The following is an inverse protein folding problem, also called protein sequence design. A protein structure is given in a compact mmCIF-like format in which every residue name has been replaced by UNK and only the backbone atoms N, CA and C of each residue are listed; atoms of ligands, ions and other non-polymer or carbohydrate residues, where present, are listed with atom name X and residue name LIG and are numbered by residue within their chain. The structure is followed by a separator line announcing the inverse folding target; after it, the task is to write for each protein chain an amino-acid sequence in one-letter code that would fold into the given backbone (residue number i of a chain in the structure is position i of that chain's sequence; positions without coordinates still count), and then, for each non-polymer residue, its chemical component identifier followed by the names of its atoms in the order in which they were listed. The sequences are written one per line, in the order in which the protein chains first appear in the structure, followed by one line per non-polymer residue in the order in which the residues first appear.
data_IF_556021240351
#
_entry.id   IF_556021240351
#
_cell.length_a   1.000
_cell.length_b   1.000
_cell.length_c   1.000
_cell.angle_alpha   90.00
_cell.angle_beta   90.00
_cell.angle_gamma   90.00
#
_symmetry.space_group_name_H-M   'P 1'
#
loop_
_entity.id
_entity.type
_entity.pdbx_description
1 polymer ?
#
# COMPACT_ATOMS: atom_id res chain seq x y z
N UNK A 1 -26.17 -34.08 -10.77
CA UNK A 1 -27.20 -32.66 -11.36
C UNK A 1 -28.71 -33.57 -11.53
N UNK A 2 -28.96 -34.14 -12.38
CA UNK A 2 -29.42 -35.21 -12.35
C UNK A 2 -30.60 -35.28 -11.41
N UNK A 3 -31.70 -35.07 -11.15
CA UNK A 3 -33.05 -35.21 -9.83
C UNK A 3 -32.81 -33.75 -9.43
N UNK A 4 -31.77 -32.97 -9.33
CA UNK A 4 -31.75 -31.54 -8.76
C UNK A 4 -31.43 -30.16 -9.55
N UNK A 5 -31.91 -29.96 -10.37
CA UNK A 5 -31.63 -29.15 -11.39
C UNK A 5 -32.32 -27.51 -10.78
N UNK A 6 -33.07 -27.82 -10.19
CA UNK A 6 -33.94 -26.83 -9.36
C UNK A 6 -33.19 -25.77 -8.63
N UNK A 7 -32.44 -26.97 -7.25
CA UNK A 7 -31.81 -26.09 -6.76
C UNK A 7 -30.35 -25.89 -7.01
N UNK A 8 -29.95 -26.43 -8.38
CA UNK A 8 -28.51 -25.71 -8.60
C UNK A 8 -28.85 -24.60 -9.77
N UNK A 9 -29.98 -24.55 -9.89
CA UNK A 9 -30.48 -23.05 -10.77
C UNK A 9 -30.68 -22.56 -9.42
N UNK A 10 -31.42 -22.47 -8.74
CA UNK A 10 -31.90 -21.40 -7.59
C UNK A 10 -30.42 -20.80 -7.05
N UNK A 11 -29.68 -21.83 -6.91
CA UNK A 11 -27.72 -21.15 -6.38
C UNK A 11 -27.46 -20.48 -7.18
N UNK A 12 -27.22 -20.82 -8.54
CA UNK A 12 -26.66 -20.02 -9.68
C UNK A 12 -27.32 -18.89 -9.86
N UNK A 13 -28.33 -18.83 -9.61
CA UNK A 13 -29.45 -17.64 -10.10
C UNK A 13 -29.32 -16.38 -8.43
N UNK A 14 -29.19 -16.82 -7.55
CA UNK A 14 -28.62 -16.07 -6.30
C UNK A 14 -27.80 -15.11 -6.68
N UNK A 15 -28.19 -13.99 -6.49
CA UNK A 15 -27.16 -12.58 -6.31
C UNK A 15 -26.06 -13.11 -5.64
N UNK A 16 -25.57 -13.81 -4.23
CA UNK A 16 -24.64 -13.73 -3.38
C UNK A 16 -24.19 -14.77 -3.30
N UNK A 17 -23.76 -16.15 -4.45
CA UNK A 17 -24.21 -18.12 -3.98
C UNK A 17 -23.00 -18.20 -3.27
N UNK A 18 -22.28 -17.35 -2.73
CA UNK A 18 -20.42 -17.61 -2.28
C UNK A 18 -21.10 -17.43 -0.67
N UNK A 19 -21.91 -17.32 -0.46
CA UNK A 19 -22.55 -17.02 0.92
C UNK A 19 -23.63 -18.28 1.25
N UNK A 20 -24.27 -19.03 0.06
CA UNK A 20 -24.67 -20.13 0.18
C UNK A 20 -24.33 -21.47 0.50
N UNK A 21 -24.68 -22.53 1.05
CA UNK A 21 -24.71 -23.93 0.77
C UNK A 21 -24.83 -24.20 -0.65
N UNK A 22 -24.00 -25.67 -1.13
CA UNK A 22 -23.78 -25.78 -2.06
C UNK A 22 -24.79 -26.93 -2.38
N UNK A 23 -25.52 -26.99 -2.81
CA UNK A 23 -26.74 -27.82 -3.01
C UNK A 23 -26.33 -29.67 -2.65
N UNK A 24 -27.23 -30.04 -1.99
CA UNK A 24 -26.90 -31.36 -1.90
C UNK A 24 -25.55 -32.29 -1.06
N UNK A 25 -25.18 -33.40 -1.35
CA UNK A 25 -23.53 -33.72 -1.10
C UNK A 25 -22.41 -32.42 -1.34
N UNK A 26 -23.08 -31.82 -1.82
CA UNK A 26 -21.36 -31.00 -2.32
C UNK A 26 -20.97 -29.85 -1.26
N UNK A 27 -21.92 -29.97 -0.28
CA UNK A 27 -21.57 -28.87 0.77
C UNK A 27 -20.88 -29.35 1.39
N UNK A 28 -20.57 -30.84 1.34
CA UNK A 28 -19.74 -32.02 2.08
C UNK A 28 -18.00 -31.73 1.56
N UNK A 29 -18.21 -31.33 0.62
CA UNK A 29 -17.04 -31.10 0.20
C UNK A 29 -15.85 -29.64 0.54
N UNK A 30 -14.61 -30.20 0.88
CA UNK A 30 -13.48 -29.26 0.95
C UNK A 30 -13.80 -27.83 0.55
N UNK A 31 -13.44 -26.73 1.50
CA UNK A 31 -13.69 -25.32 0.62
C UNK A 31 -13.22 -24.87 -0.59
N UNK A 32 -11.73 -25.54 -0.64
CA UNK A 32 -11.06 -25.25 -2.25
C UNK A 32 -11.52 -26.26 -3.13
N UNK A 33 -12.54 -27.35 -2.96
CA UNK A 33 -13.10 -28.31 -4.00
C UNK A 33 -14.39 -27.15 -4.51
N UNK A 34 -15.30 -26.62 -3.32
CA UNK A 34 -16.05 -25.80 -3.62
C UNK A 34 -16.08 -24.83 -4.16
N UNK A 35 -14.41 -23.92 -4.00
CA UNK A 35 -13.89 -22.97 -5.06
C UNK A 35 -13.90 -23.57 -6.47
N UNK A 36 -13.65 -24.71 -7.16
CA UNK A 36 -13.83 -25.59 -8.38
C UNK A 36 -15.55 -25.11 -8.94
N UNK A 37 -16.54 -25.74 -8.15
CA UNK A 37 -17.19 -25.74 -8.50
C UNK A 37 -18.00 -24.33 -8.92
N UNK A 38 -17.75 -23.43 -8.16
CA UNK A 38 -17.74 -21.93 -7.83
C UNK A 38 -17.49 -20.92 -9.14
N UNK A 39 -16.06 -21.68 -9.84
CA UNK A 39 -15.40 -21.49 -10.72
C UNK A 39 -16.06 -21.69 -12.17
N UNK A 40 -16.85 -23.07 -11.87
CA UNK A 40 -17.59 -23.52 -13.07
C UNK A 40 -18.96 -22.97 -13.56
N UNK A 41 -19.31 -22.50 -12.11
CA UNK A 41 -20.75 -21.89 -12.48
C UNK A 41 -21.10 -20.46 -12.25
N UNK A 42 -20.07 -20.12 -11.58
CA UNK A 42 -20.44 -18.75 -10.83
C UNK A 42 -18.87 -17.64 -11.10
N UNK A 43 -18.04 -17.84 -12.40
CA UNK A 43 -16.72 -17.06 -12.13
C UNK A 43 -16.89 -15.84 -12.03
N UNK A 44 -17.90 -15.24 -11.89
CA UNK A 44 -17.61 -13.77 -11.96
C UNK A 44 -17.68 -13.49 -10.62
N UNK A 45 -18.31 -13.99 -9.21
CA UNK A 45 -18.36 -14.60 -7.58
C UNK A 45 -17.00 -14.71 -7.10
N UNK A 46 -15.89 -14.90 -8.30
CA UNK A 46 -14.56 -16.10 -7.65
C UNK A 46 -14.25 -15.65 -6.71
N UNK A 47 -13.85 -13.96 -7.24
CA UNK A 47 -12.97 -13.01 -5.89
C UNK A 47 -13.56 -13.15 -4.78
N UNK A 48 -14.84 -12.78 -4.27
CA UNK A 48 -15.78 -13.15 -3.13
C UNK A 48 -15.63 -14.43 -2.56
N UNK A 49 -15.79 -15.49 -3.54
CA UNK A 49 -15.44 -16.83 -3.19
C UNK A 49 -14.39 -17.04 -2.37
N UNK A 50 -13.42 -16.77 -3.07
CA UNK A 50 -11.68 -16.84 -2.61
C UNK A 50 -11.72 -16.14 -1.09
N UNK A 51 -11.93 -15.02 -1.56
CA UNK A 51 -11.66 -14.05 0.41
C UNK A 51 -12.48 -14.75 1.51
N UNK A 52 -13.68 -15.13 0.98
CA UNK A 52 -14.24 -15.80 2.27
C UNK A 52 -13.89 -17.10 2.69
N UNK A 53 -13.00 -17.57 1.29
CA UNK A 53 -12.30 -19.35 2.26
C UNK A 53 -11.23 -19.03 2.63
N UNK A 54 -10.53 -17.54 2.25
CA UNK A 54 -9.51 -17.19 2.92
C UNK A 54 -9.60 -16.66 4.48
N UNK A 55 -10.63 -16.22 4.59
CA UNK A 55 -11.21 -15.82 5.79
C UNK A 55 -11.60 -17.05 7.31
N UNK A 56 -11.76 -18.17 6.31
CA UNK A 56 -12.33 -19.34 6.74
C UNK A 56 -11.16 -20.13 7.65
N UNK A 57 -10.21 -19.95 6.94
CA UNK A 57 -8.91 -21.12 6.78
C UNK A 57 -8.05 -20.27 7.61
N UNK A 58 -7.22 -18.73 6.75
CA UNK A 58 -6.34 -18.33 7.95
C UNK A 58 -6.95 -17.08 8.82
N UNK A 59 -8.41 -16.78 9.33
CA UNK A 59 -8.89 -15.75 10.09
C UNK A 59 -9.23 -14.23 8.64
N UNK A 60 -10.09 -13.63 9.78
CA UNK A 60 -10.66 -12.55 9.12
C UNK A 60 -9.55 -11.13 8.92
N UNK A 61 -8.65 -11.69 9.57
CA UNK A 61 -7.00 -10.61 9.29
C UNK A 61 -6.80 -10.36 7.97
N UNK A 62 -6.69 -11.61 7.39
CA UNK A 62 -6.08 -11.48 5.83
C UNK A 62 -7.71 -11.20 5.00
N UNK A 63 -8.60 -10.47 5.34
CA UNK A 63 -9.71 -10.18 3.94
C UNK A 63 -9.68 -9.02 4.94
N UNK A 64 -9.35 -8.06 5.03
CA UNK A 64 -9.29 -6.15 5.48
C UNK A 64 -8.10 -5.92 4.59
N UNK A 65 -7.93 -4.58 4.54
CA UNK A 65 -7.10 -3.95 3.66
C UNK A 65 -6.56 -3.43 4.76
N UNK A 66 -4.79 -3.70 5.35
CA UNK A 66 -4.26 -2.77 5.91
C UNK A 66 -4.06 -1.50 5.27
N UNK A 67 -4.35 -0.65 6.28
CA UNK A 67 -4.34 0.56 5.91
C UNK A 67 -2.42 0.91 6.32
N UNK A 68 -2.24 1.60 5.22
CA UNK A 68 -0.35 2.08 4.63
C UNK A 68 -0.01 3.21 6.67
N UNK A 69 0.61 2.66 7.42
CA UNK A 69 1.46 3.49 8.20
C UNK A 69 2.77 3.50 8.58
N UNK A 70 3.61 4.37 7.97
CA UNK A 70 5.37 4.89 7.74
C UNK A 70 5.86 4.51 9.06
N UNK A 71 5.30 5.13 10.13
CA UNK A 71 5.52 4.67 11.70
C UNK A 71 5.86 4.02 12.21
N UNK A 72 4.96 2.90 12.00
CA UNK A 72 4.80 1.27 12.62
C UNK A 72 5.25 0.58 11.58
N UNK A 73 5.52 0.99 10.17
CA UNK A 73 6.71 -0.01 9.34
C UNK A 73 8.09 0.51 9.27
N UNK A 74 8.50 1.67 9.85
CA UNK A 74 9.67 2.12 10.55
C UNK A 74 10.20 1.45 11.78
N UNK A 75 9.82 1.00 12.45
CA UNK A 75 10.06 0.93 13.58
C UNK A 75 11.01 -0.91 13.50
N UNK A 76 10.54 -1.70 12.51
CA UNK A 76 11.79 -2.33 11.96
C UNK A 76 12.97 -1.91 10.95
N UNK A 77 12.69 -0.66 10.39
CA UNK A 77 13.79 -0.30 10.02
C UNK A 77 15.27 0.11 10.43
N UNK A 78 16.62 -0.60 10.04
CA UNK A 78 17.52 -0.66 10.47
C UNK A 78 18.73 0.65 9.30
N UNK A 79 19.92 0.46 9.79
CA UNK A 79 21.24 0.59 8.87
C UNK A 79 21.12 0.08 7.63
N UNK A 80 20.98 -1.03 8.32
CA UNK A 80 21.12 -2.09 6.81
C UNK A 80 20.01 -2.40 6.75
N UNK A 81 18.52 -2.47 6.89
CA UNK A 81 17.33 -2.43 6.06
C UNK A 81 16.23 -1.38 5.87
N UNK A 82 16.92 -1.01 4.41
CA UNK A 82 16.44 0.69 4.11
C UNK A 82 14.68 0.02 3.99
N UNK A 83 14.12 1.22 4.38
CA UNK A 83 12.55 1.44 3.46
C UNK A 83 12.24 2.10 1.97
N UNK A 84 11.57 1.03 1.43
CA UNK A 84 11.51 1.04 -0.14
C UNK A 84 9.97 0.95 -0.36
N UNK A 85 9.88 2.21 -1.13
CA UNK A 85 8.40 2.67 -1.75
C UNK A 85 8.52 2.55 -3.14
N UNK A 86 7.28 1.44 -3.26
CA UNK A 86 6.95 1.15 -4.93
C UNK A 86 5.67 2.37 -4.93
N UNK A 87 6.00 3.47 -5.98
CA UNK A 87 5.42 4.37 -6.25
C UNK A 87 4.11 3.63 -7.24
N UNK A 88 3.14 4.33 -6.57
CA UNK A 88 1.77 4.08 -7.49
C UNK A 88 1.24 5.78 -7.94
N UNK A 89 1.06 6.06 -9.02
CA UNK A 89 0.34 7.64 -9.68
C UNK A 89 -0.25 8.20 -8.54
N UNK A 90 0.42 9.41 -7.88
CA UNK A 90 -0.41 10.44 -7.33
C UNK A 90 0.12 10.00 -6.00
N UNK A 91 1.40 9.31 -5.31
CA UNK A 91 1.10 8.73 -4.10
C UNK A 91 3.24 9.60 -3.77
N UNK A 92 2.90 10.82 -3.01
CA UNK A 92 4.23 11.08 -2.60
C UNK A 92 5.16 10.95 -1.52
N UNK A 93 5.93 9.87 -1.44
CA UNK A 93 6.08 9.16 -0.55
C UNK A 93 7.51 10.21 0.92
N UNK A 94 7.94 11.46 -0.01
CA UNK A 94 9.00 12.24 0.16
C UNK A 94 8.03 12.92 1.76
N UNK A 95 6.89 13.42 1.29
CA UNK A 95 5.94 14.16 2.48
C UNK A 95 5.93 13.25 3.57
N UNK A 96 5.83 12.08 3.58
CA UNK A 96 5.21 11.22 4.31
C UNK A 96 6.50 10.52 5.42
N UNK A 97 7.67 10.62 4.91
CA UNK A 97 9.01 10.68 5.51
C UNK A 97 9.61 11.91 5.97
N UNK A 98 8.75 13.07 5.45
CA UNK A 98 9.25 14.31 6.13
C UNK A 98 8.71 14.96 7.31
N UNK A 99 7.18 14.15 7.45
CA UNK A 99 6.09 14.64 8.26
C UNK A 99 6.28 13.31 9.68
N UNK A 100 7.18 12.29 9.17
CA UNK A 100 7.78 11.42 10.64
C UNK A 100 9.17 11.58 10.69
N UNK A 101 9.92 12.29 10.13
CA UNK A 101 12.08 12.78 10.30
C UNK A 101 11.40 13.76 11.05
N UNK A 102 10.45 15.03 11.19
CA UNK A 102 10.06 15.86 11.49
C UNK A 102 9.80 15.60 13.49
N UNK A 103 8.46 14.53 13.16
CA UNK A 103 8.26 13.82 14.35
C UNK A 103 9.62 13.32 15.54
N UNK A 104 10.77 13.23 14.97
CA UNK A 104 11.76 12.21 15.61
C UNK A 104 13.42 13.02 15.22
N UNK A 105 13.21 14.77 15.27
CA UNK A 105 13.99 15.54 15.07
C UNK A 105 15.19 15.07 13.95
N UNK A 106 14.44 14.20 12.79
CA UNK A 106 15.59 14.25 11.68
C UNK A 106 14.72 15.20 10.44
N UNK A 107 15.23 16.33 10.22
CA UNK A 107 15.06 17.67 9.62
C UNK A 107 16.22 18.02 8.63
N UNK A 108 15.60 18.49 7.38
CA UNK A 108 16.58 19.03 6.72
C UNK A 108 17.55 20.33 7.49
N UNK A 109 16.45 21.21 7.97
CA UNK A 109 17.31 22.02 8.79
C UNK A 109 18.45 22.07 9.58
N UNK A 110 18.40 20.89 10.37
CA UNK A 110 19.63 20.24 11.29
C UNK A 110 20.52 19.32 10.70
N UNK A 111 20.49 19.51 9.68
CA UNK A 111 21.15 18.70 8.56
C UNK A 111 20.79 17.18 8.92
N UNK A 112 20.11 16.51 9.24
CA UNK A 112 19.64 15.62 9.77
C UNK A 112 19.02 14.52 8.83
N UNK A 113 18.92 15.08 7.51
CA UNK A 113 17.79 14.39 6.53
C UNK A 113 18.51 15.06 5.08
N UNK A 114 18.84 14.29 4.12
CA UNK A 114 19.30 14.38 2.90
C UNK A 114 18.41 13.94 1.88
N UNK A 115 17.73 14.92 0.87
CA UNK A 115 16.92 14.34 0.12
C UNK A 115 17.51 14.54 -1.40
N UNK A 116 17.26 13.34 -2.28
CA UNK A 116 18.04 13.40 -3.02
C UNK A 116 17.44 12.88 -4.41
N UNK A 117 16.59 13.77 -5.94
CA UNK A 117 15.87 12.84 -6.63
C UNK A 117 16.78 12.91 -8.05
N UNK A 118 16.80 11.58 -7.81
CA UNK A 118 17.67 10.92 -9.21
C UNK A 118 17.50 11.43 -10.61
N UNK A 119 18.28 11.65 -11.24
CA UNK A 119 18.58 11.89 -12.75
C UNK A 119 19.88 11.80 -13.11
N UNK A 120 19.78 12.58 -13.85
CA UNK A 120 21.66 12.54 -14.87
C UNK A 120 22.38 13.64 -13.70
N UNK A 121 23.83 12.68 -13.30
CA UNK A 121 25.09 13.26 -12.72
C UNK A 121 24.58 12.97 -10.89
N UNK A 122 22.93 12.88 -10.53
CA UNK A 122 23.03 12.96 -9.14
C UNK A 122 22.97 11.51 -8.66
N UNK A 123 23.65 10.63 -8.93
CA UNK A 123 24.49 9.33 -8.09
C UNK A 123 25.53 9.81 -7.46
N UNK A 124 26.24 10.58 -7.75
CA UNK A 124 27.66 11.50 -7.19
C UNK A 124 27.15 11.78 -5.58
N UNK A 125 26.09 12.91 -6.01
CA UNK A 125 25.36 13.56 -4.80
C UNK A 125 24.80 12.10 -4.18
N UNK A 126 23.73 11.55 -4.39
CA UNK A 126 23.37 10.24 -3.25
C UNK A 126 24.70 9.56 -2.86
N UNK A 127 25.69 9.48 -3.69
CA UNK A 127 26.61 8.80 -2.67
C UNK A 127 27.94 9.46 -1.77
N UNK A 128 27.58 10.61 -1.48
CA UNK A 128 28.03 11.70 -0.92
C UNK A 128 27.01 11.77 0.37
N UNK A 129 25.84 11.60 0.06
CA UNK A 129 25.18 12.20 1.31
C UNK A 129 24.81 10.60 1.98
N UNK A 130 25.18 9.31 0.88
CA UNK A 130 25.07 8.06 2.34
C UNK A 130 26.37 8.29 3.12
N UNK A 131 27.52 8.41 2.19
CA UNK A 131 29.21 8.30 3.07
C UNK A 131 28.85 9.39 4.41
N UNK A 132 28.25 10.33 4.08
CA UNK A 132 27.97 11.71 5.03
C UNK A 132 26.99 10.89 6.55
N UNK A 133 25.81 10.51 6.17
CA UNK A 133 24.70 10.04 7.01
C UNK A 133 25.16 8.80 7.44
N UNK A 134 25.90 8.23 6.83
CA UNK A 134 26.60 6.73 7.34
C UNK A 134 27.46 6.95 8.47
N UNK A 135 28.16 8.02 8.59
CA UNK A 135 29.19 8.65 9.70
C UNK A 135 28.18 9.42 10.71
N UNK A 136 28.04 10.60 10.39
CA UNK A 136 26.92 11.60 11.63
C UNK A 136 25.95 11.20 11.82
N UNK A 137 25.44 10.32 11.30
CA UNK A 137 23.90 9.94 11.65
C UNK A 137 22.89 10.67 11.34
N UNK A 138 21.65 9.77 10.55
CA UNK A 138 20.37 10.93 9.90
C UNK A 138 19.92 10.12 8.63
N UNK A 139 19.26 10.52 8.30
CA UNK A 139 18.44 10.08 6.95
C UNK A 139 19.03 10.52 5.81
N UNK A 140 18.61 9.39 4.65
CA UNK A 140 18.95 9.18 3.33
C UNK A 140 17.57 9.04 2.43
N UNK A 141 17.02 10.03 1.87
CA UNK A 141 16.03 9.41 0.76
C UNK A 141 16.33 9.51 -0.77
N UNK A 142 16.78 8.94 -1.31
CA UNK A 142 16.75 8.58 -2.77
C UNK A 142 15.75 8.09 -3.31
N UNK A 143 14.97 9.10 -4.36
CA UNK A 143 13.99 9.55 -4.77
C UNK A 143 13.90 8.79 -6.35
N UNK A 144 13.22 8.23 -7.21
CA UNK A 144 12.98 7.52 -8.45
C UNK A 144 14.68 7.15 -9.04
N UNK A 145 14.63 5.98 -8.08
CA UNK A 145 16.58 5.86 -8.58
C UNK A 145 15.97 5.02 -9.74
N UNK A 146 15.32 4.35 -10.46
CA UNK A 146 15.04 3.68 -11.60
C UNK A 146 15.66 4.43 -12.88
N UNK A 147 15.79 6.00 -12.47
CA UNK A 147 16.47 7.09 -13.41
C UNK A 147 17.67 6.94 -13.55
N UNK A 148 17.97 6.26 -12.99
CA UNK A 148 19.80 5.50 -12.66
C UNK A 148 20.34 4.64 -13.33
N UNK A 149 19.16 3.39 -13.59
CA UNK A 149 19.47 2.02 -13.79
C UNK A 149 20.93 1.74 -13.67
N UNK A 150 22.08 2.78 -14.35
CA UNK A 150 22.84 2.12 -14.78
C UNK A 150 24.08 1.94 -13.36
N UNK A 151 23.54 3.43 -12.42
CA UNK A 151 23.81 3.13 -10.96
C UNK A 151 23.43 2.29 -9.83
N UNK A 152 22.68 1.52 -10.16
CA UNK A 152 21.69 0.52 -9.11
C UNK A 152 22.65 -0.59 -8.58
N UNK A 153 23.32 -1.08 -9.40
CA UNK A 153 24.64 -2.30 -8.74
C UNK A 153 25.17 -1.40 -8.17
N UNK A 154 25.96 -0.46 -8.01
CA UNK A 154 27.12 0.29 -7.58
C UNK A 154 26.08 0.41 -5.66
N UNK A 155 24.88 1.07 -6.36
CA UNK A 155 24.00 1.21 -4.92
C UNK A 155 23.86 0.13 -3.96
N UNK A 156 23.89 -0.83 -4.83
CA UNK A 156 23.39 -2.14 -3.89
C UNK A 156 24.77 -2.11 -3.23
N UNK A 157 25.74 -2.81 -3.55
CA UNK A 157 27.21 -2.84 -3.28
C UNK A 157 27.28 -1.84 -2.06
N UNK A 158 27.05 -1.08 -2.42
CA UNK A 158 26.72 0.24 -1.57
C UNK A 158 26.13 0.06 -0.18
N UNK A 159 25.19 -0.37 -0.36
CA UNK A 159 24.43 -0.78 0.51
C UNK A 159 24.11 -1.78 1.51
N UNK A 160 25.19 -3.18 1.11
CA UNK A 160 25.19 -4.10 1.43
C UNK A 160 26.26 -3.77 2.62
N UNK A 161 27.31 -3.25 1.97
CA UNK A 161 28.70 -2.54 3.01
C UNK A 161 28.46 -1.49 4.36
N UNK A 162 27.10 -1.04 4.19
CA UNK A 162 26.82 0.23 4.98
C UNK A 162 26.12 -1.10 6.27
N UNK A 163 25.98 -2.42 6.57
CA UNK A 163 25.82 -2.85 7.54
C UNK A 163 26.72 -3.03 8.81
N UNK A 164 28.03 -3.19 8.42
CA UNK A 164 29.56 -3.18 9.45
C UNK A 164 30.03 -1.35 10.23
N UNK A 165 29.16 -0.86 11.05
CA UNK A 165 29.82 0.56 11.66
C UNK A 165 29.00 1.61 11.05
N UNK A 166 27.78 1.40 10.47
CA UNK A 166 26.87 2.74 10.52
C UNK A 166 26.76 3.19 11.88
N UNK A 167 26.57 4.31 11.34
CA UNK A 167 25.48 4.95 12.99
C UNK A 167 24.51 4.75 12.63
N UNK A 168 23.90 4.38 14.61
CA UNK A 168 22.83 4.03 14.82
C UNK A 168 21.22 4.15 14.18
N UNK A 169 21.35 5.44 14.26
CA UNK A 169 20.67 6.40 13.86
C UNK A 169 20.43 6.64 12.54
N UNK A 170 21.76 6.18 11.50
CA UNK A 170 21.25 6.26 9.99
C UNK A 170 20.12 5.24 9.58
N UNK A 171 19.47 5.56 8.51
CA UNK A 171 18.12 5.33 7.70
C UNK A 171 18.56 5.50 6.47
N UNK A 172 17.95 4.48 5.23
CA UNK A 172 17.73 4.82 4.20
C UNK A 172 16.96 4.99 3.62
N UNK A 173 15.98 5.82 2.67
CA UNK A 173 14.65 5.47 2.22
C UNK A 173 15.22 5.82 0.53
N UNK A 174 14.59 4.95 -0.06
CA UNK A 174 14.28 4.48 -1.67
C UNK A 174 12.73 4.61 -2.12
N UNK A 175 12.71 5.55 -3.37
CA UNK A 175 11.72 5.45 -4.22
C UNK A 175 11.88 4.63 -5.72
N UNK A 176 10.74 3.78 -6.28
CA UNK A 176 11.10 3.99 -7.25
C UNK A 176 9.31 3.62 -8.16
N UNK A 177 9.18 3.84 -9.44
CA UNK A 177 8.22 2.93 -10.35
C UNK A 177 8.75 1.56 -10.50
N UNK A 178 7.44 0.83 -10.50
CA UNK A 178 7.87 -0.44 -10.63
C UNK A 178 8.31 -0.95 -11.77
N UNK A 179 9.89 -1.17 -11.89
CA UNK A 179 10.98 -1.41 -13.43
C UNK A 179 11.50 -2.40 -12.74
N UNK A 180 11.90 -3.28 -14.03
CA UNK A 180 13.24 -4.36 -14.36
C UNK A 180 14.36 -4.13 -13.50
N UNK A 181 14.65 -3.34 -13.77
CA UNK A 181 16.38 -2.50 -13.60
C UNK A 181 16.26 -2.22 -12.28
N UNK A 182 15.61 -2.28 -11.32
CA UNK A 182 15.85 -2.24 -10.07
C UNK A 182 16.33 -3.96 -9.60
N UNK A 183 17.61 -3.73 -8.89
CA UNK A 183 18.25 -5.33 -8.55
C UNK A 183 17.21 -5.59 -7.64
N UNK A 184 17.22 -7.15 -8.03
CA UNK A 184 16.25 -8.02 -6.99
C UNK A 184 16.79 -8.01 -5.01
N UNK A 185 18.55 -7.69 -5.29
CA UNK A 185 18.94 -7.85 -3.35
C UNK A 185 18.40 -6.52 -2.81
N UNK A 186 18.38 -5.58 -3.46
CA UNK A 186 17.89 -4.68 -2.92
C UNK A 186 16.83 -4.03 -2.54
N UNK A 187 15.73 -4.88 -3.48
CA UNK A 187 14.06 -5.21 -2.93
C UNK A 187 14.05 -6.30 -1.13
N UNK A 188 15.45 -7.35 -1.89
CA UNK A 188 15.30 -8.28 -0.18
C UNK A 188 15.53 -7.72 0.98
N UNK A 189 16.54 -6.84 0.55
CA UNK A 189 16.95 -6.32 1.87
C UNK A 189 16.11 -4.92 2.43
N UNK A 190 15.00 -4.43 1.75
CA UNK A 190 14.17 -4.10 2.39
C UNK A 190 13.01 -3.81 2.60
N UNK A 191 12.36 -3.22 3.05
CA UNK A 191 10.99 -3.27 3.73
C UNK A 191 9.72 -2.84 2.40
N UNK A 192 9.40 -3.01 2.36
CA UNK A 192 8.34 -3.12 1.31
C UNK A 192 7.18 -2.36 1.28
N UNK A 193 6.93 -1.20 1.12
CA UNK A 193 5.38 0.12 1.23
C UNK A 193 5.01 0.58 -0.40
N UNK A 194 3.56 -0.11 -0.14
CA UNK A 194 2.55 0.05 -1.13
C UNK A 194 1.67 1.10 -0.41
N UNK A 195 1.73 2.44 -0.74
CA UNK A 195 1.29 3.69 -1.07
C UNK A 195 -0.32 3.55 -1.75
N UNK A 196 -0.64 2.12 -2.07
CA UNK A 196 -1.62 2.03 -3.15
C UNK A 196 -2.92 2.49 -2.45
N UNK A 197 -4.06 3.49 -3.81
CA UNK A 197 -5.31 3.95 -3.03
C UNK A 197 -6.05 2.94 -2.65
N UNK A 198 -6.70 3.13 -1.21
CA UNK A 198 -7.93 2.38 -0.90
C UNK A 198 -8.53 1.55 -1.73
N UNK A 199 -9.07 0.55 -1.64
CA UNK A 199 -10.21 -0.57 -2.88
C UNK A 199 -11.19 -0.34 -1.72
N UNK A 200 -12.15 0.08 -2.50
CA UNK A 200 -13.32 0.03 -1.93
C UNK A 200 -14.14 1.49 -1.05
N UNK A 201 -15.39 1.76 -1.21
CA UNK A 201 -16.00 2.59 -0.69
C UNK A 201 -15.78 3.30 0.68
N UNK A 202 -15.97 2.11 1.88
CA UNK A 202 -15.91 2.18 2.92
C UNK A 202 -14.35 2.38 3.36
N UNK A 203 -12.71 2.06 2.45
CA UNK A 203 -11.69 2.07 2.92
C UNK A 203 -11.43 3.52 2.48
N UNK A 204 -11.98 4.04 1.32
CA UNK A 204 -11.77 5.52 0.77
C UNK A 204 -12.20 6.58 1.80
N UNK A 205 -13.40 6.21 2.25
CA UNK A 205 -13.90 7.19 3.03
C UNK A 205 -13.73 7.39 4.51
N UNK A 206 -13.21 6.04 4.30
CA UNK A 206 -12.42 6.05 6.36
C UNK A 206 -10.75 7.15 5.74
N UNK A 207 -10.30 7.18 4.60
CA UNK A 207 -9.13 7.71 4.53
C UNK A 207 -8.99 8.98 4.14
N UNK A 208 -10.23 9.60 3.08
CA UNK A 208 -10.61 10.74 3.25
C UNK A 208 -11.13 11.29 4.65
N UNK A 209 -11.49 10.62 5.29
CA UNK A 209 -12.32 10.98 7.01
C UNK A 209 -10.96 11.55 7.79
N UNK A 210 -9.41 10.48 8.01
CA UNK A 210 -8.68 10.28 8.94
C UNK A 210 -7.99 11.54 8.55
N UNK A 211 -7.85 12.30 7.05
CA UNK A 211 -7.07 13.07 6.85
C UNK A 211 -7.59 14.70 7.83
N UNK A 212 -8.98 14.86 8.09
CA UNK A 212 -9.39 15.93 8.98
C UNK A 212 -8.97 15.40 10.64
N UNK A 213 -8.25 16.63 11.01
CA UNK A 213 -8.08 16.69 12.54
C UNK A 213 -8.69 17.34 13.23
N UNK A 214 -8.33 17.38 14.57
CA UNK A 214 -9.05 18.01 15.87
C UNK A 214 -9.56 19.25 15.60
N UNK A 215 -8.79 20.11 14.88
CA UNK A 215 -8.47 21.42 14.52
C UNK A 215 -9.38 21.64 13.66
N UNK A 216 -9.95 21.31 12.81
CA UNK A 216 -10.94 21.72 11.73
C UNK A 216 -12.50 21.31 11.74
N UNK A 217 -12.37 20.68 13.15
CA UNK A 217 -13.79 20.81 13.55
C UNK A 217 -14.19 21.58 14.81
N UNK A 218 -13.06 22.44 15.25
CA UNK A 218 -13.16 23.46 16.53
C UNK A 218 -13.37 24.44 16.36
N UNK A 219 -12.94 24.37 15.08
CA UNK A 219 -13.00 25.94 14.43
C UNK A 219 -14.24 26.10 13.64
N UNK A 220 -15.13 25.83 13.48
CA UNK A 220 -16.47 26.31 13.56
C UNK A 220 -17.80 26.17 14.82
N UNK A 221 -18.41 27.70 14.49
CA UNK A 221 -19.70 27.46 15.38
C UNK A 221 -20.77 26.62 15.17
N UNK A 222 -20.97 26.13 13.67
CA UNK A 222 -21.65 25.15 13.46
C UNK A 222 -21.50 23.34 13.17
N UNK A 223 -20.62 23.09 14.35
CA UNK A 223 -19.85 21.65 14.55
C UNK A 223 -20.54 20.74 13.75
N UNK A 224 -21.55 20.34 14.14
CA UNK A 224 -23.07 19.68 13.62
C UNK A 224 -22.83 19.26 12.26
N UNK A 225 -23.14 20.35 11.49
CA UNK A 225 -23.58 20.72 9.76
C UNK A 225 -22.12 20.76 9.57
N UNK A 226 -21.11 21.29 9.81
CA UNK A 226 -19.22 20.88 9.26
C UNK A 226 -19.54 19.47 9.26
N UNK A 227 -19.80 18.95 10.04
CA UNK A 227 -19.11 17.12 10.52
C UNK A 227 -19.85 16.48 9.63
N UNK A 228 -21.48 17.24 9.00
CA UNK A 228 -22.30 16.62 7.89
C UNK A 228 -21.65 16.80 6.47
N UNK A 229 -21.11 18.00 6.37
CA UNK A 229 -21.36 18.37 5.17
C UNK A 229 -19.47 17.88 5.29
N UNK A 230 -18.58 17.73 5.77
CA UNK A 230 -17.43 16.91 5.69
C UNK A 230 -17.30 15.18 5.29
N UNK A 231 -18.54 14.69 6.06
CA UNK A 231 -18.56 13.38 5.47
C UNK A 231 -19.10 12.94 4.09
N UNK A 232 -19.84 14.15 3.83
CA UNK A 232 -21.06 13.93 2.62
C UNK A 232 -19.78 13.76 1.51
N UNK A 233 -18.76 15.18 2.04
CA UNK A 233 -17.89 15.05 0.71
C UNK A 233 -16.50 14.59 0.86
N UNK A 234 -16.37 13.60 1.58
CA UNK A 234 -15.52 12.39 1.90
C UNK A 234 -16.22 10.96 1.00
N UNK A 235 -17.72 11.02 1.40
CA UNK A 235 -18.56 10.20 0.86
C UNK A 235 -18.50 10.02 -0.81
N UNK A 236 -18.84 11.25 -1.45
CA UNK A 236 -18.83 11.71 -2.62
C UNK A 236 -16.99 11.35 -3.64
N UNK A 237 -16.12 12.03 -2.38
CA UNK A 237 -14.91 11.88 -3.02
C UNK A 237 -14.21 10.16 -3.31
N UNK A 238 -15.39 9.29 -2.29
CA UNK A 238 -14.93 7.93 -2.05
C UNK A 238 -15.51 7.61 -3.44
N UNK A 239 -16.90 7.78 -3.77
CA UNK A 239 -17.48 7.02 -4.98
C UNK A 239 -16.75 7.76 -6.30
N UNK A 240 -16.29 8.60 -6.24
CA UNK A 240 -16.02 9.49 -7.43
C UNK A 240 -14.49 8.29 -7.52
N UNK A 241 -13.78 8.65 -6.67
CA UNK A 241 -12.25 7.15 -6.11
C UNK A 241 -13.07 5.94 -7.02
N UNK A 242 -13.97 5.17 -6.63
CA UNK A 242 -14.29 4.19 -6.96
C UNK A 242 -14.45 4.25 -8.61
N UNK A 243 -15.91 4.80 -9.20
CA UNK A 243 -15.85 5.30 -10.31
C UNK A 243 -15.03 5.33 -11.56
N UNK A 244 -13.98 5.65 -11.27
CA UNK A 244 -12.81 5.56 -11.79
C UNK A 244 -12.15 4.09 -12.36
N UNK A 245 -12.49 3.43 -11.78
CA UNK A 245 -12.28 1.69 -11.94
C UNK A 245 -13.17 0.99 -12.95
N UNK A 246 -13.89 2.00 -13.00
CA UNK A 246 -14.99 0.90 -14.39
C UNK A 246 -14.88 1.74 -15.55
N UNK A 247 -12.82 2.77 -16.02
CA UNK A 247 -12.67 3.39 -17.04
C UNK A 247 -14.30 3.92 -18.18
N UNK A 248 -14.45 3.85 -19.07
CA UNK A 248 -15.47 5.00 -19.81
C UNK A 248 -16.22 4.86 -19.34
N UNK A 249 -17.10 3.44 -18.72
CA UNK A 249 -18.07 3.41 -18.18
C UNK A 249 -18.27 4.63 -16.67
N UNK A 250 -17.18 4.86 -16.58
CA UNK A 250 -17.01 5.05 -14.56
C UNK A 250 -17.13 6.79 -15.18
N UNK A 251 -16.38 7.29 -16.57
CA UNK A 251 -15.98 8.94 -16.64
C UNK A 251 -16.07 8.89 -18.39
N UNK A 252 -16.68 10.03 -18.87
CA UNK A 252 -16.04 9.82 -20.20
C UNK A 252 -14.79 10.52 -20.27
N UNK A 253 -14.11 10.64 -21.57
CA UNK A 253 -12.75 10.99 -21.23
C UNK A 253 -12.57 12.81 -21.95
#
# INVERSE_FOLDING_TARGET
IDGSWKRWKEWVEHEQPETQPLPQEWKRLSGFRQLMIMRALRPDRMTLAILRWVGDVLGSHFMTAINFDLALSFEDASPSVPVFFLLSPGVNPDADVKVLGNGLGKTEDEGKFIRVSLGQGQDVVAEKALDQMYIEGGWVMLANIELVAGWLPKLEKKLEALEEGAHPEFRVFLSALPQKCVPVPILQKSIKLTNEPPSGLKANLLRAYLAFDASVWENSSKQAEFKAIVFALCFFHSVVCERRKFGPQGWNR
#
